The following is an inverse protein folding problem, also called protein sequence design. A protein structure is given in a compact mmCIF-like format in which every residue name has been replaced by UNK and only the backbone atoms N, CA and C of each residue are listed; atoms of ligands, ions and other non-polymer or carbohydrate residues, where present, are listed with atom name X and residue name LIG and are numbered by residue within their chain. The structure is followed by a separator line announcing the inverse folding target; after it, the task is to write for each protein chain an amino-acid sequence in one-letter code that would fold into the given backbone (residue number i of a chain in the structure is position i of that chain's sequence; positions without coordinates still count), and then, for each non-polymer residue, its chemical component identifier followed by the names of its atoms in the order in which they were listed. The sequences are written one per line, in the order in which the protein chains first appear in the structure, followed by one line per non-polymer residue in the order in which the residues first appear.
data_IF_319281241705
#
_entry.id   IF_319281241705
#
_cell.length_a   1.000
_cell.length_b   1.000
_cell.length_c   1.000
_cell.angle_alpha   90.00
_cell.angle_beta   90.00
_cell.angle_gamma   90.00
#
_symmetry.space_group_name_H-M   'P 1'
#
loop_
_entity.id
_entity.type
_entity.pdbx_description
1 polymer ?
#
# COMPACT_ATOMS: atom_id res chain seq x y z
N UNK A 1 9.44 4.24 -3.89
CA UNK A 1 8.42 3.55 -3.19
C UNK A 1 7.64 4.92 -2.85
N UNK A 2 5.88 4.97 -3.05
CA UNK A 2 4.96 5.71 -3.37
C UNK A 2 4.02 5.21 -2.46
N UNK A 3 3.29 5.76 -1.35
CA UNK A 3 2.05 5.02 -0.66
C UNK A 3 0.38 6.46 -1.22
N UNK A 4 -0.51 5.72 -1.56
CA UNK A 4 -1.02 7.01 -2.53
C UNK A 4 -2.55 6.62 -1.38
N UNK A 5 -3.48 7.28 -0.78
CA UNK A 5 -4.51 6.93 -0.48
C UNK A 5 -5.66 7.55 -1.65
N UNK A 6 -6.72 6.77 -1.85
CA UNK A 6 -7.94 7.39 -2.54
C UNK A 6 -8.86 7.20 -1.81
N UNK A 7 -9.84 8.06 -1.46
CA UNK A 7 -10.49 8.17 -0.48
C UNK A 7 -12.25 7.75 -0.99
N UNK A 8 -12.12 8.00 -2.58
CA UNK A 8 -13.53 7.87 -2.91
C UNK A 8 -13.55 6.56 -3.59
N UNK A 9 -12.28 5.82 -3.64
CA UNK A 9 -12.35 4.64 -4.21
C UNK A 9 -12.22 3.34 -2.90
N UNK A 10 -11.78 4.23 -2.00
CA UNK A 10 -11.76 3.81 -0.70
C UNK A 10 -10.65 2.63 -0.41
N UNK A 11 -9.67 2.72 -1.47
CA UNK A 11 -8.47 2.16 -1.40
C UNK A 11 -7.52 2.98 -1.22
N UNK A 12 -6.00 2.26 -0.89
CA UNK A 12 -4.59 2.89 -1.13
C UNK A 12 -3.85 1.46 -1.79
N UNK A 13 -2.69 2.24 -2.31
CA UNK A 13 -2.01 1.99 -3.23
C UNK A 13 -0.32 1.99 -2.62
N UNK A 14 0.26 0.71 -2.87
CA UNK A 14 1.63 1.26 -2.49
C UNK A 14 2.68 0.80 -3.76
N UNK A 15 3.30 1.54 -4.47
CA UNK A 15 4.07 1.44 -5.74
C UNK A 15 5.61 1.56 -5.06
N UNK A 16 5.93 0.53 -5.68
CA UNK A 16 7.82 -0.14 -5.01
C UNK A 16 8.51 0.68 -6.05
N UNK A 17 8.08 0.09 -7.26
CA UNK A 17 9.07 0.62 -8.28
C UNK A 17 8.41 1.35 -9.40
N UNK A 18 8.99 2.05 -10.47
CA UNK A 18 8.55 2.86 -11.90
C UNK A 18 7.94 1.62 -12.96
N UNK A 19 6.75 2.11 -13.89
CA UNK A 19 6.03 1.27 -14.05
C UNK A 19 6.55 1.10 -15.48
N UNK A 20 7.25 -0.02 -16.09
CA UNK A 20 7.94 -0.47 -17.47
C UNK A 20 7.06 -1.11 -18.45
N UNK A 21 6.24 -1.47 -17.94
CA UNK A 21 5.38 -2.18 -19.02
C UNK A 21 3.79 -2.43 -18.86
N UNK A 22 3.27 -3.45 -19.31
CA UNK A 22 1.78 -3.71 -18.41
C UNK A 22 1.58 -4.38 -17.32
N UNK A 23 0.59 -4.55 -16.63
CA UNK A 23 0.90 -5.04 -15.13
C UNK A 23 -0.15 -6.08 -15.30
N UNK A 24 0.19 -7.59 -14.52
CA UNK A 24 -0.79 -8.39 -14.41
C UNK A 24 -1.39 -8.33 -13.44
N UNK A 25 -2.16 -8.08 -12.34
CA UNK A 25 -3.07 -7.97 -11.43
C UNK A 25 -3.40 -9.22 -10.65
N UNK A 26 -3.01 -9.33 -9.71
CA UNK A 26 -3.03 -11.31 -9.38
C UNK A 26 -4.10 -10.67 -7.73
N UNK A 27 -5.19 -10.57 -8.06
CA UNK A 27 -6.20 -11.44 -7.01
C UNK A 27 -6.01 -12.23 -6.06
N UNK A 28 -5.61 -11.34 -4.86
CA UNK A 28 -5.22 -12.49 -3.61
C UNK A 28 -6.41 -13.02 -2.45
N UNK A 29 -7.34 -11.61 -2.56
CA UNK A 29 -8.51 -11.57 -1.41
C UNK A 29 -9.31 -10.94 -2.07
N UNK A 30 -10.87 -10.05 -1.46
CA UNK A 30 -11.65 -9.11 -1.51
C UNK A 30 -10.86 -8.12 -0.96
N UNK A 31 -9.45 -7.98 -0.14
CA UNK A 31 -8.81 -6.79 0.56
C UNK A 31 -7.38 -6.08 -0.09
N UNK A 32 -7.08 -7.05 -1.02
CA UNK A 32 -5.60 -6.98 -1.53
C UNK A 32 -5.54 -7.66 -2.98
N UNK A 33 -5.09 -6.83 -3.88
CA UNK A 33 -4.15 -7.23 -4.43
C UNK A 33 -2.58 -6.77 -5.32
N UNK A 34 -2.19 -7.59 -6.55
CA UNK A 34 -1.03 -7.50 -6.41
C UNK A 34 -0.11 -7.05 -7.72
N UNK A 35 0.13 -5.98 -7.96
CA UNK A 35 0.41 -5.50 -9.29
C UNK A 35 1.60 -6.16 -9.91
N UNK A 36 1.82 -7.31 -10.53
CA UNK A 36 3.16 -7.67 -11.16
C UNK A 36 3.97 -7.70 -12.13
N UNK A 37 4.94 -6.62 -12.96
CA UNK A 37 5.81 -6.55 -14.53
C UNK A 37 5.46 -7.54 -15.16
N UNK A 38 5.70 -7.47 -16.27
CA UNK A 38 6.40 -9.01 -17.72
C UNK A 38 7.42 -9.56 -16.92
N UNK A 39 8.64 -8.95 -16.00
CA UNK A 39 9.95 -9.71 -15.82
C UNK A 39 9.25 -10.44 -14.44
N UNK A 40 8.30 -10.23 -14.06
CA UNK A 40 7.95 -10.91 -12.39
C UNK A 40 8.31 -10.23 -10.87
N UNK A 41 8.86 -8.82 -11.70
CA UNK A 41 9.14 -7.61 -10.62
C UNK A 41 7.62 -7.45 -9.99
N UNK A 42 7.78 -7.49 -8.57
CA UNK A 42 6.33 -6.40 -7.94
C UNK A 42 6.18 -5.16 -7.99
N UNK A 43 5.21 -4.60 -8.81
CA UNK A 43 4.88 -3.41 -9.32
C UNK A 43 4.34 -2.60 -8.01
N UNK A 44 3.33 -3.10 -7.46
CA UNK A 44 2.71 -2.32 -6.56
C UNK A 44 1.56 -3.42 -5.66
N UNK A 45 0.86 -2.50 -4.66
CA UNK A 45 0.02 -4.01 -3.94
C UNK A 45 -1.08 -2.55 -3.79
N UNK A 46 -2.57 -3.11 -4.17
CA UNK A 46 -3.82 -2.43 -3.99
C UNK A 46 -4.51 -3.37 -2.49
N UNK A 47 -4.94 -2.25 -1.80
CA UNK A 47 -5.34 -2.76 -0.62
C UNK A 47 -7.07 -1.78 -0.46
N UNK A 48 -7.85 -2.63 -0.52
CA UNK A 48 -9.41 -2.50 -1.12
C UNK A 48 -9.99 -2.51 0.49
N UNK A 49 -10.91 -1.25 0.72
CA UNK A 49 -11.13 -1.13 2.11
C UNK A 49 -10.21 -0.61 2.60
N UNK A 50 -9.17 0.37 2.03
CA UNK A 50 -8.33 0.88 2.96
C UNK A 50 -8.32 2.00 4.37
N UNK A 51 -9.69 2.32 4.35
CA UNK A 51 -10.18 2.79 5.43
C UNK A 51 -10.35 1.75 6.73
N UNK A 52 -10.43 0.84 6.58
CA UNK A 52 -10.80 -0.49 7.75
C UNK A 52 -9.05 -0.92 8.04
N UNK A 53 -8.81 -0.78 6.76
CA UNK A 53 -6.98 -1.33 6.99
C UNK A 53 -6.19 -0.85 7.50
N UNK A 54 -6.49 0.80 7.53
CA UNK A 54 -5.12 1.89 7.68
C UNK A 54 -5.63 2.41 9.05
N UNK A 55 -6.89 2.13 9.79
CA UNK A 55 -7.84 2.57 10.93
C UNK A 55 -7.37 1.48 12.17
N UNK A 56 -5.71 1.23 12.27
CA UNK A 56 -5.42 1.36 13.44
C UNK A 56 -5.86 2.31 14.52
N UNK A 57 -6.01 1.44 16.19
CA UNK A 57 -6.24 2.44 17.05
C UNK A 57 -5.84 4.02 17.17
N UNK A 58 -4.76 3.94 16.36
CA UNK A 58 -3.83 5.57 16.18
C UNK A 58 -4.31 6.17 15.07
N UNK A 59 -4.99 5.46 13.34
CA UNK A 59 -4.50 6.08 12.26
C UNK A 59 -3.01 6.32 11.89
N UNK A 60 -1.91 5.39 12.59
CA UNK A 60 -0.75 5.66 12.00
C UNK A 60 -0.07 4.88 11.28
N UNK A 61 0.68 5.25 10.20
CA UNK A 61 1.49 4.31 9.73
C UNK A 61 2.75 4.49 9.85
N UNK A 62 3.54 3.37 10.50
CA UNK A 62 4.53 3.42 11.04
C UNK A 62 5.68 2.59 10.16
N UNK A 63 6.87 3.15 9.51
CA UNK A 63 8.41 2.78 9.26
C UNK A 63 9.18 2.59 10.49
N UNK A 64 9.27 0.80 10.54
CA UNK A 64 9.74 0.77 11.95
C UNK A 64 11.25 -0.24 11.47
N UNK A 65 11.90 0.62 11.34
CA UNK A 65 13.83 -0.28 11.41
C UNK A 65 13.50 -0.79 12.69
N UNK A 66 13.76 -2.60 12.46
CA UNK A 66 13.46 -3.42 13.80
C UNK A 66 15.01 -3.77 14.44
N UNK A 67 16.14 -3.81 13.48
CA UNK A 67 17.49 -3.83 13.73
C UNK A 67 17.94 -2.70 14.71
N UNK A 68 17.30 -1.31 14.39
CA UNK A 68 17.49 -0.33 15.19
C UNK A 68 16.63 0.46 16.21
N UNK A 69 15.29 -0.40 15.81
CA UNK A 69 14.35 0.39 16.76
C UNK A 69 13.90 1.83 16.60
N UNK A 70 14.04 2.52 15.43
CA UNK A 70 14.09 3.63 14.95
C UNK A 70 12.38 3.86 14.47
N UNK A 71 11.93 4.43 14.47
CA UNK A 71 10.50 4.41 14.05
C UNK A 71 10.02 6.18 13.37
N UNK A 72 10.08 5.74 11.81
CA UNK A 72 8.71 7.06 11.68
C UNK A 72 7.35 6.58 11.73
N UNK A 73 5.98 7.90 12.27
CA UNK A 73 5.02 7.73 11.97
C UNK A 73 4.33 8.76 11.69
N UNK A 74 3.46 8.80 10.46
CA UNK A 74 2.66 9.30 9.99
C UNK A 74 0.93 9.00 10.43
N UNK A 75 0.94 10.50 10.87
CA UNK A 75 -0.59 10.20 11.04
C UNK A 75 -1.39 10.32 9.90
N UNK A 76 -2.31 9.56 9.57
CA UNK A 76 -3.24 9.74 8.62
C UNK A 76 -4.60 10.68 8.69
N UNK A 77 -4.66 12.00 8.27
CA UNK A 77 -5.75 12.55 8.14
C UNK A 77 -6.99 12.00 7.77
N UNK A 78 -7.96 12.16 8.16
CA UNK A 78 -9.25 11.86 7.53
C UNK A 78 -9.39 12.27 6.26
N UNK A 79 -9.92 12.27 5.23
CA UNK A 79 -10.27 12.93 3.77
C UNK A 79 -11.58 14.26 4.07
#
# INVERSE_FOLDING_TARGET
MQITYDPDANAAYITLTDKTGELETLVINDDINIDVLPDGSLYGIELLDADRQLQSDDRTLTVLNQLTGEELRLKLQPA
#
